data_IF_487930623654
#
_entry.id   IF_487930623654
#
_cell.length_a   1.000
_cell.length_b   1.000
_cell.length_c   1.000
_cell.angle_alpha   90.00
_cell.angle_beta   90.00
_cell.angle_gamma   90.00
#
_symmetry.space_group_name_H-M   'P 1'
#
loop_
_entity.id
_entity.type
_entity.pdbx_description
1 polymer ?
#
# COMPACT_ATOMS: atom_id res chain seq x y z
N UNK A 1 -6.20 -4.05 1.95
CA UNK A 1 -4.82 -3.64 2.37
C UNK A 1 -4.30 -2.00 3.54
N UNK A 2 -5.17 -1.70 3.42
CA UNK A 2 -4.89 -0.43 4.31
C UNK A 2 -4.59 -0.70 6.27
N UNK A 3 -4.46 -1.62 6.40
CA UNK A 3 -4.12 -2.15 7.57
C UNK A 3 -2.30 -2.35 7.86
N UNK A 4 -1.97 -2.91 6.92
CA UNK A 4 -0.26 -2.98 6.69
C UNK A 4 0.33 -1.63 6.13
N UNK A 5 -0.21 -1.05 4.93
CA UNK A 5 0.55 0.00 4.32
C UNK A 5 0.16 1.16 5.13
N UNK A 6 1.38 2.18 5.16
CA UNK A 6 1.77 3.51 5.44
C UNK A 6 1.22 4.21 4.25
N UNK A 7 0.28 5.16 4.74
CA UNK A 7 -0.47 5.98 3.52
C UNK A 7 0.26 7.17 3.85
N UNK A 8 1.11 8.38 3.58
CA UNK A 8 0.97 9.61 3.56
C UNK A 8 -0.42 10.38 2.95
N UNK A 9 0.28 11.48 3.80
CA UNK A 9 -1.04 12.60 3.36
C UNK A 9 -1.29 12.89 1.90
N UNK A 10 -2.18 12.97 0.72
CA UNK A 10 -2.00 13.52 -0.54
C UNK A 10 -3.18 14.77 -0.28
N UNK A 11 -3.04 15.87 -0.17
CA UNK A 11 -3.95 17.19 -0.58
C UNK A 11 -4.72 17.05 -1.57
N UNK A 12 -5.54 17.69 -1.71
CA UNK A 12 -6.45 17.64 -2.91
C UNK A 12 -5.88 19.19 -3.81
N UNK A 13 -5.67 18.43 -5.12
CA UNK A 13 -5.28 19.04 -6.29
C UNK A 13 -6.31 19.23 -7.22
N UNK A 14 -6.15 20.55 -8.25
CA UNK A 14 -6.98 20.13 -9.77
C UNK A 14 -5.82 20.65 -10.70
N UNK A 15 -5.82 20.68 -11.59
CA UNK A 15 -5.19 20.62 -12.74
C UNK A 15 -5.56 20.36 -13.60
N UNK A 16 -4.99 21.25 -14.95
CA UNK A 16 -5.57 21.50 -16.35
C UNK A 16 -4.48 20.58 -17.49
N UNK A 17 -5.25 19.61 -17.80
CA UNK A 17 -4.54 18.79 -19.11
C UNK A 17 -4.39 19.38 -19.94
N UNK A 18 -3.25 19.20 -21.01
CA UNK A 18 -2.94 19.82 -22.09
C UNK A 18 -4.03 19.69 -23.01
N UNK A 19 -4.90 19.33 -23.04
CA UNK A 19 -6.51 18.71 -23.40
C UNK A 19 -7.12 20.10 -23.54
N UNK A 20 -7.05 20.68 -22.67
CA UNK A 20 -7.67 21.19 -21.57
C UNK A 20 -9.08 21.18 -20.45
N UNK A 21 -9.01 19.85 -20.34
CA UNK A 21 -9.45 19.16 -19.44
C UNK A 21 -9.17 19.22 -17.99
N UNK A 22 -10.10 19.95 -16.96
CA UNK A 22 -10.02 19.50 -15.51
C UNK A 22 -10.21 18.05 -14.40
N UNK A 23 -8.78 18.05 -14.28
CA UNK A 23 -8.66 16.75 -13.55
C UNK A 23 -8.92 17.20 -12.03
N UNK A 24 -9.83 16.47 -11.02
CA UNK A 24 -9.58 16.85 -9.35
C UNK A 24 -9.33 15.66 -8.72
N UNK A 25 -8.06 15.86 -8.06
CA UNK A 25 -7.51 14.98 -7.44
C UNK A 25 -7.78 15.03 -6.16
N UNK A 26 -8.73 13.61 -5.50
CA UNK A 26 -9.05 14.04 -4.38
C UNK A 26 -8.02 13.59 -2.93
N UNK A 27 -8.41 14.63 -2.18
CA UNK A 27 -7.60 14.41 -0.75
C UNK A 27 -7.48 12.74 -0.50
N UNK A 28 -6.37 12.50 0.25
CA UNK A 28 -6.31 11.14 1.28
C UNK A 28 -5.69 11.46 2.63
N UNK A 29 -6.34 10.86 3.20
CA UNK A 29 -6.08 11.25 4.90
C UNK A 29 -4.78 10.66 5.09
N UNK A 30 -3.70 10.96 6.11
CA UNK A 30 -2.13 10.31 5.98
C UNK A 30 -2.87 9.10 7.04
N UNK A 31 -2.30 7.41 6.97
CA UNK A 31 -2.57 6.30 7.51
C UNK A 31 -1.42 5.63 8.34
N UNK A 32 -1.15 5.51 9.21
CA UNK A 32 -0.30 4.76 9.70
C UNK A 32 -0.38 3.13 9.51
N UNK A 33 0.29 2.30 8.81
CA UNK A 33 -0.13 0.72 8.88
C UNK A 33 1.17 0.14 9.70
N UNK A 34 0.93 -1.01 9.50
CA UNK A 34 2.04 -1.96 10.27
C UNK A 34 3.60 -1.95 10.09
N UNK A 35 3.72 -1.40 8.23
CA UNK A 35 4.73 -0.94 7.89
C UNK A 35 5.13 0.32 7.43
N UNK A 36 6.02 1.21 7.72
CA UNK A 36 6.72 2.43 7.48
C UNK A 36 6.37 2.35 5.40
N UNK A 37 6.19 1.43 4.93
CA UNK A 37 6.16 1.37 3.85
C UNK A 37 4.54 1.79 2.93
N UNK A 38 4.57 1.91 1.75
CA UNK A 38 3.41 2.54 0.82
C UNK A 38 3.20 1.17 0.45
N UNK A 39 1.99 1.19 -0.24
CA UNK A 39 0.87 0.11 -0.63
C UNK A 39 1.56 -0.18 -2.23
N UNK A 40 2.02 0.27 -3.12
CA UNK A 40 2.82 0.03 -4.07
C UNK A 40 3.89 -1.01 -3.71
N UNK A 41 4.85 -0.57 -2.55
CA UNK A 41 6.18 -0.48 -2.37
C UNK A 41 5.90 -2.43 -1.96
N UNK A 42 4.91 -2.68 -0.80
CA UNK A 42 4.74 -3.86 -0.59
C UNK A 42 4.57 -4.16 -1.86
N UNK A 43 3.64 -4.22 -2.80
CA UNK A 43 3.56 -4.95 -3.65
C UNK A 43 4.45 -5.10 -4.25
N UNK A 44 5.45 -4.24 -4.74
CA UNK A 44 6.73 -4.52 -5.54
C UNK A 44 7.68 -5.03 -4.71
N UNK A 45 7.55 -5.62 -3.50
CA UNK A 45 8.49 -6.49 -2.79
C UNK A 45 8.27 -7.48 -2.82
N UNK A 46 6.43 -7.95 -2.66
CA UNK A 46 5.75 -9.55 -2.63
C UNK A 46 6.36 -9.67 -4.50
N UNK A 47 6.44 -8.66 -5.86
CA UNK A 47 6.78 -9.55 -6.55
C UNK A 47 8.05 -9.60 -7.24
N UNK A 48 8.96 -9.17 -6.22
CA UNK A 48 10.36 -9.53 -6.11
C UNK A 48 10.90 -10.65 -5.15
N UNK A 49 9.86 -11.17 -4.49
CA UNK A 49 9.91 -12.25 -3.44
C UNK A 49 10.41 -12.13 -2.26
N UNK A 50 10.57 -10.73 -2.01
CA UNK A 50 11.47 -10.29 -0.55
C UNK A 50 10.51 -9.83 0.35
N UNK A 51 9.35 -10.44 -0.02
CA UNK A 51 8.02 -9.96 1.09
C UNK A 51 7.32 -11.79 1.15
N UNK A 52 6.53 -11.75 2.22
CA UNK A 52 5.82 -12.84 2.45
C UNK A 52 4.35 -12.58 0.93
N UNK A 53 4.45 -14.24 1.00
CA UNK A 53 2.89 -13.55 -0.36
C UNK A 53 1.86 -14.04 0.23
N UNK A 54 1.21 -12.94 -0.15
CA UNK A 54 -0.11 -12.87 0.11
C UNK A 54 -0.96 -14.43 0.37
N UNK A 55 -2.10 -14.34 0.65
CA UNK A 55 -3.46 -15.71 0.88
C UNK A 55 -4.16 -15.05 0.61
N UNK A 56 -5.02 -16.21 -0.83
CA UNK A 56 -6.19 -15.77 -1.42
C UNK A 56 -7.49 -16.22 -0.17
N UNK A 57 -7.70 -15.19 0.68
CA UNK A 57 -9.39 -15.64 1.35
C UNK A 57 -10.54 -15.99 0.08
N UNK A 58 -10.47 -14.88 -0.64
CA UNK A 58 -11.77 -15.29 -1.57
C UNK A 58 -11.48 -14.54 -2.64
N UNK A 59 -12.31 -14.27 -3.91
CA UNK A 59 -12.00 -13.73 -5.14
C UNK A 59 -11.42 -12.17 -4.93
N UNK A 60 -11.62 -11.49 -4.49
CA UNK A 60 -11.11 -9.78 -4.14
C UNK A 60 -10.58 -9.64 -2.36
N UNK A 61 -10.25 -10.50 -1.78
CA UNK A 61 -9.60 -10.89 -0.67
C UNK A 61 -8.43 -11.17 -0.67
N UNK A 62 -7.38 -10.84 -0.30
CA UNK A 62 -6.07 -11.01 -0.03
C UNK A 62 -5.82 -10.57 1.11
N UNK A 63 -5.18 -11.30 2.36
CA UNK A 63 -4.52 -11.07 3.24
C UNK A 63 -3.13 -11.82 3.67
N UNK A 64 -2.33 -11.42 4.81
CA UNK A 64 -1.35 -12.37 4.99
C UNK A 64 -1.34 -12.55 6.81
N UNK A 65 -1.05 -13.71 7.15
CA UNK A 65 -0.66 -14.04 8.46
C UNK A 65 0.05 -13.00 9.17
N UNK A 66 -0.80 -12.59 10.46
CA UNK A 66 0.62 -11.48 11.46
C UNK A 66 2.13 -12.13 11.49
N UNK A 67 1.85 -13.48 12.21
CA UNK A 67 2.84 -14.07 11.72
C UNK A 67 3.97 -14.48 10.67
N UNK A 68 3.60 -14.28 9.49
CA UNK A 68 4.34 -14.11 8.79
C UNK A 68 5.25 -12.95 8.19
N UNK A 69 4.28 -12.00 8.57
CA UNK A 69 5.18 -10.51 8.44
C UNK A 69 5.80 -9.85 9.49
N UNK A 70 5.56 -10.29 10.68
CA UNK A 70 6.46 -10.48 12.34
C UNK A 70 7.64 -11.11 11.73
N UNK A 71 7.90 -12.32 11.06
CA UNK A 71 8.79 -13.02 11.30
C UNK A 71 9.54 -12.54 9.99
N UNK A 72 9.01 -12.06 9.09
CA UNK A 72 9.58 -11.14 7.83
C UNK A 72 10.35 -9.69 8.53
N UNK A 73 10.12 -9.10 9.58
CA UNK A 73 10.25 -8.04 10.03
C UNK A 73 11.57 -8.49 10.96
N UNK A 74 11.54 -9.25 11.45
CA UNK A 74 12.77 -10.01 12.57
C UNK A 74 13.68 -9.95 12.18
N UNK A 75 12.94 -10.73 10.57
CA UNK A 75 14.94 -11.61 9.72
C UNK A 75 15.40 -10.12 9.34
N UNK A 76 14.20 -9.01 8.57
CA UNK A 76 15.20 -7.90 8.50
C UNK A 76 15.69 -6.44 9.51
N UNK A 77 15.55 -6.74 10.49
CA UNK A 77 16.03 -6.36 11.37
C UNK A 77 17.40 -6.25 12.08
#
# INVERSE_FOLDING_TARGET
MSQIATTAERRARSYITKDGKIRHIKARPARIGLLPLGESTIWDKVRQGSFPQPYRLSDRITAWKSEDIQNWLDAIQ
#
